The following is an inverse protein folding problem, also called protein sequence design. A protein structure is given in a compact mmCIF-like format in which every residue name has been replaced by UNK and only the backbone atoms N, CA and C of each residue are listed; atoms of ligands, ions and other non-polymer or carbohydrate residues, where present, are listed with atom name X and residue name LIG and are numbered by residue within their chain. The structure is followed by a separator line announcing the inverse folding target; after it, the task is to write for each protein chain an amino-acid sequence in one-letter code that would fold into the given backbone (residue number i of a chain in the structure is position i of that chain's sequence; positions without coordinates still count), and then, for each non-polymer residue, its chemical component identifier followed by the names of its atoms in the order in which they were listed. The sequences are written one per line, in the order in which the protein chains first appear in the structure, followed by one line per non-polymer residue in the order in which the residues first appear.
data_IF_412134342903
#
_entry.id   IF_412134342903
#
_cell.length_a   1.000
_cell.length_b   1.000
_cell.length_c   1.000
_cell.angle_alpha   90.00
_cell.angle_beta   90.00
_cell.angle_gamma   90.00
#
_symmetry.space_group_name_H-M   'P 1'
#
loop_
_entity.id
_entity.type
_entity.pdbx_description
1 polymer ?
#
# COMPACT_ATOMS: atom_id res chain seq x y z
N UNK A 1 -5.47 -3.69 21.33
CA UNK A 1 -6.45 -2.22 21.87
C UNK A 1 -7.57 -2.48 21.12
N UNK A 2 -9.26 -2.78 20.90
CA UNK A 2 -9.85 -2.83 20.55
C UNK A 2 -10.25 -1.63 20.10
N UNK A 3 -10.83 -1.97 18.73
CA UNK A 3 -11.02 -0.76 17.88
C UNK A 3 -12.46 -0.07 18.80
N UNK A 4 -12.04 1.52 19.14
CA UNK A 4 -12.33 2.07 19.51
C UNK A 4 -13.18 3.00 18.27
N UNK A 5 -14.13 2.62 17.97
CA UNK A 5 -15.49 3.28 16.87
C UNK A 5 -15.39 4.43 16.63
N UNK A 6 -15.37 5.14 17.60
CA UNK A 6 -15.39 6.79 17.99
C UNK A 6 -14.68 7.57 17.54
N UNK A 7 -13.02 6.97 17.99
CA UNK A 7 -11.95 7.73 17.53
C UNK A 7 -11.56 7.89 15.81
N UNK A 8 -11.80 6.58 15.36
CA UNK A 8 -11.48 6.26 14.31
C UNK A 8 -12.41 6.57 12.84
N UNK A 9 -13.65 6.36 13.30
CA UNK A 9 -14.76 7.34 12.75
C UNK A 9 -14.88 9.14 12.64
N UNK A 10 -14.41 9.13 13.21
CA UNK A 10 -14.22 10.81 13.62
C UNK A 10 -12.93 11.35 12.76
N UNK A 11 -12.28 10.75 12.30
CA UNK A 11 -11.02 10.79 11.42
C UNK A 11 -11.63 10.24 10.10
N UNK A 12 -12.31 9.65 9.66
CA UNK A 12 -13.21 9.07 8.84
C UNK A 12 -14.32 9.12 8.92
N UNK A 13 -15.44 9.51 8.62
CA UNK A 13 -16.63 9.71 9.09
C UNK A 13 -17.23 8.54 7.58
N UNK A 14 -16.83 8.55 6.79
CA UNK A 14 -17.36 7.28 5.53
C UNK A 14 -17.09 6.10 6.07
N UNK A 15 -16.94 5.49 7.34
CA UNK A 15 -16.35 4.23 8.10
C UNK A 15 -18.18 4.31 8.75
N UNK A 16 -18.64 5.77 8.74
CA UNK A 16 -20.28 5.72 9.38
C UNK A 16 -21.23 4.99 8.88
N UNK A 17 -21.98 4.00 8.71
CA UNK A 17 -23.33 3.50 7.67
C UNK A 17 -23.82 4.75 7.64
N UNK A 18 -24.61 5.34 8.94
CA UNK A 18 -25.08 6.75 8.94
C UNK A 18 -24.53 7.81 8.06
N UNK A 19 -22.94 7.83 8.24
CA UNK A 19 -22.81 9.25 7.22
C UNK A 19 -22.73 8.55 6.22
N UNK A 20 -22.73 7.84 5.57
CA UNK A 20 -23.40 7.37 4.09
C UNK A 20 -24.59 7.15 3.32
N UNK A 21 -25.17 6.79 4.52
CA UNK A 21 -27.13 6.89 3.93
C UNK A 21 -27.60 8.56 3.88
N UNK A 22 -26.88 8.98 4.60
CA UNK A 22 -26.97 10.99 4.56
C UNK A 22 -26.54 11.62 2.93
N UNK A 23 -25.01 11.08 2.73
CA UNK A 23 -24.42 11.58 1.30
C UNK A 23 -24.22 10.35 0.72
N UNK A 24 -25.24 9.52 -0.05
CA UNK A 24 -25.38 8.56 -0.99
C UNK A 24 -26.24 8.29 -1.16
N UNK A 25 -27.00 8.64 -2.28
CA UNK A 25 -28.45 8.51 -2.52
C UNK A 25 -28.76 6.84 -2.45
N UNK A 26 -27.79 6.00 -3.02
CA UNK A 26 -28.08 4.74 -3.05
C UNK A 26 -26.76 3.93 -2.71
N UNK A 27 -26.86 2.79 -1.90
CA UNK A 27 -26.06 1.90 -1.27
C UNK A 27 -26.43 0.74 -1.93
N UNK A 28 -25.72 -0.55 -2.52
CA UNK A 28 -25.87 -1.82 -2.74
C UNK A 28 -26.60 -2.49 -1.86
N UNK A 29 -27.68 -3.02 -1.56
CA UNK A 29 -28.04 -3.83 -0.43
C UNK A 29 -27.70 -4.79 0.36
N UNK A 30 -26.29 -4.77 -0.77
CA UNK A 30 -25.13 -6.28 -0.46
C UNK A 30 -24.19 -5.35 0.24
N UNK A 31 -24.23 -4.18 0.31
CA UNK A 31 -22.25 -3.72 0.62
C UNK A 31 -21.87 -3.95 1.76
N UNK A 32 -20.45 -4.62 1.45
CA UNK A 32 -19.75 -4.95 2.77
C UNK A 32 -19.40 -3.46 3.70
N UNK A 33 -19.67 -3.87 5.07
CA UNK A 33 -19.15 -2.89 5.84
C UNK A 33 -17.55 -3.14 6.11
N UNK A 34 -16.93 -1.48 6.05
CA UNK A 34 -15.88 -2.01 6.47
C UNK A 34 -15.29 -2.22 7.55
N UNK A 35 -16.46 -1.79 8.39
CA UNK A 35 -16.16 -1.53 9.67
C UNK A 35 -16.08 -3.71 10.27
N UNK A 36 -17.37 -4.23 9.47
CA UNK A 36 -16.98 -5.77 9.88
C UNK A 36 -15.89 -6.35 9.06
N UNK A 37 -15.37 -5.74 7.74
CA UNK A 37 -14.12 -6.81 7.70
C UNK A 37 -12.67 -6.22 8.77
N UNK A 38 -12.71 -4.70 8.95
CA UNK A 38 -11.87 -4.35 10.24
C UNK A 38 -11.79 -4.78 11.35
N UNK A 39 -13.25 -5.40 12.18
CA UNK A 39 -13.28 -5.98 13.38
C UNK A 39 -13.12 -7.88 13.12
N UNK A 40 -13.05 -8.26 12.14
CA UNK A 40 -12.82 -9.58 11.55
C UNK A 40 -11.46 -9.89 11.57
N UNK A 41 -10.30 -8.67 11.37
CA UNK A 41 -9.01 -8.71 11.24
C UNK A 41 -8.43 -8.34 12.08
N UNK A 42 -9.69 -7.90 13.31
CA UNK A 42 -9.06 -7.81 15.05
C UNK A 42 -8.68 -8.93 15.28
N UNK A 43 -9.67 -9.20 15.13
CA UNK A 43 -9.89 -10.57 15.83
C UNK A 43 -9.01 -11.62 16.02
N UNK A 44 -8.17 -11.14 15.00
CA UNK A 44 -6.67 -12.49 14.52
C UNK A 44 -5.64 -11.64 14.84
N UNK A 45 -6.12 -10.40 15.51
CA UNK A 45 -4.49 -9.60 15.50
C UNK A 45 -4.02 -8.51 15.25
N UNK A 46 -4.77 -8.29 14.20
CA UNK A 46 -4.30 -7.11 13.38
C UNK A 46 -4.99 -5.65 13.87
N UNK A 47 -4.26 -4.26 14.06
CA UNK A 47 -4.19 -3.17 14.66
C UNK A 47 -4.03 -2.50 13.47
N UNK A 48 -5.59 -1.29 13.74
CA UNK A 48 -5.63 0.02 12.74
C UNK A 48 -4.59 0.65 13.22
N UNK A 49 -3.37 1.13 12.20
CA UNK A 49 -2.31 1.80 12.14
C UNK A 49 -2.85 3.36 11.30
N UNK A 50 -3.59 3.72 10.85
CA UNK A 50 -4.13 4.61 9.88
C UNK A 50 -5.15 4.61 8.74
N UNK A 51 -5.84 5.81 8.91
CA UNK A 51 -7.05 5.73 8.03
C UNK A 51 -7.13 6.90 7.36
N UNK A 52 -7.54 7.16 6.17
CA UNK A 52 -7.93 7.97 5.32
C UNK A 52 -8.74 7.92 4.55
N UNK A 53 -9.32 9.37 3.83
CA UNK A 53 -10.56 9.37 2.99
C UNK A 53 -9.38 10.27 1.56
N UNK A 54 -10.23 9.10 0.60
CA UNK A 54 -9.88 10.22 -0.57
C UNK A 54 -11.17 11.36 -1.26
N UNK A 55 -11.16 11.84 -1.84
CA UNK A 55 -11.77 13.14 -2.25
C UNK A 55 -11.51 13.31 -3.83
N UNK A 56 -13.25 13.25 -4.42
CA UNK A 56 -13.21 13.81 -5.52
C UNK A 56 -12.99 15.09 -5.65
N UNK A 57 -12.63 15.75 -7.55
CA UNK A 57 -12.52 17.38 -7.32
C UNK A 57 -13.60 18.34 -6.76
N UNK A 58 -14.82 17.84 -6.92
CA UNK A 58 -15.69 18.17 -6.01
C UNK A 58 -16.28 18.44 -4.69
N UNK A 59 -14.89 17.98 -3.62
CA UNK A 59 -14.54 17.64 -2.71
C UNK A 59 -15.63 16.38 -1.73
N UNK A 60 -16.72 15.63 -2.44
CA UNK A 60 -17.36 14.53 -1.94
C UNK A 60 -15.69 13.42 -1.70
N UNK A 61 -16.46 12.82 -0.50
CA UNK A 61 -15.88 11.60 -0.24
C UNK A 61 -15.98 10.15 -0.93
N UNK A 62 -14.86 9.86 -1.66
CA UNK A 62 -14.96 8.63 -3.10
C UNK A 62 -14.79 7.17 -2.00
N UNK A 63 -13.88 7.27 -1.35
CA UNK A 63 -13.29 6.08 -0.59
C UNK A 63 -12.71 6.36 0.81
N UNK A 64 -12.72 5.16 1.17
CA UNK A 64 -11.94 5.38 2.60
C UNK A 64 -10.98 4.31 2.24
N UNK A 65 -9.69 4.35 3.46
CA UNK A 65 -8.77 3.54 3.60
C UNK A 65 -8.20 3.34 4.53
N UNK A 66 -8.39 1.71 5.50
CA UNK A 66 -7.92 1.91 6.51
C UNK A 66 -6.75 0.69 6.72
N UNK A 67 -5.87 1.25 7.15
CA UNK A 67 -4.66 0.33 7.11
C UNK A 67 -4.36 -0.75 8.21
N UNK A 68 -3.75 -1.96 8.77
CA UNK A 68 -4.01 -2.55 9.79
C UNK A 68 -2.68 -3.01 9.58
N UNK A 69 -1.91 -3.24 11.10
CA UNK A 69 -0.19 -4.02 11.16
C UNK A 69 -0.78 -5.21 12.12
N UNK A 70 0.28 -6.28 12.08
CA UNK A 70 0.18 -7.00 12.94
C UNK A 70 1.45 -7.11 13.53
N UNK A 71 1.07 -7.11 15.07
CA UNK A 71 2.22 -7.17 15.42
C UNK A 71 4.07 -8.34 15.20
N UNK A 72 3.10 -9.47 15.42
CA UNK A 72 4.23 -10.48 15.39
C UNK A 72 4.63 -10.80 13.70
N UNK A 73 4.02 -10.24 12.55
CA UNK A 73 4.43 -10.22 11.31
C UNK A 73 5.35 -8.58 11.36
N UNK A 74 5.70 -8.51 11.98
CA UNK A 74 6.90 -6.91 11.90
C UNK A 74 8.15 -7.75 11.04
N UNK A 75 9.36 -7.10 10.52
CA UNK A 75 10.06 -7.71 9.92
C UNK A 75 11.27 -6.65 10.77
N UNK A 76 12.54 -7.38 10.84
CA UNK A 76 13.72 -7.35 11.59
C UNK A 76 14.95 -6.95 10.87
N UNK A 77 15.52 -6.42 11.04
CA UNK A 77 17.07 -6.32 10.35
C UNK A 77 17.71 -5.95 11.82
N UNK A 78 18.93 -6.70 12.17
CA UNK A 78 19.59 -6.39 13.23
C UNK A 78 19.42 -5.84 14.19
N UNK A 79 18.10 -6.25 14.53
CA UNK A 79 17.25 -5.79 16.11
C UNK A 79 16.47 -4.43 15.79
N UNK A 80 16.58 -4.10 14.60
CA UNK A 80 15.88 -2.88 14.58
C UNK A 80 14.74 -2.94 12.98
N UNK A 81 13.65 -2.85 13.78
CA UNK A 81 12.36 -2.79 13.08
C UNK A 81 12.57 -2.36 11.03
N UNK A 82 12.53 -2.71 10.47
CA UNK A 82 12.62 -2.79 9.23
C UNK A 82 11.37 -2.45 8.56
N UNK A 83 10.34 -3.07 8.42
CA UNK A 83 8.96 -2.87 8.00
C UNK A 83 7.73 -4.08 8.82
N UNK A 84 7.16 -3.38 8.23
CA UNK A 84 5.85 -4.31 8.88
C UNK A 84 4.76 -4.51 7.40
N UNK A 85 4.49 -5.93 8.08
CA UNK A 85 3.17 -6.20 6.93
C UNK A 85 2.07 -5.58 7.51
N UNK A 86 1.05 -5.22 6.22
CA UNK A 86 -0.05 -4.58 6.58
C UNK A 86 -0.97 -4.75 5.54
N UNK A 87 -2.28 -4.76 6.06
CA UNK A 87 -3.24 -4.74 5.41
C UNK A 87 -3.75 -3.30 5.17
N UNK A 88 -4.12 -3.11 3.77
CA UNK A 88 -4.88 -1.81 3.82
C UNK A 88 -6.24 -2.28 3.24
N UNK A 89 -7.13 -1.81 3.64
CA UNK A 89 -8.70 -2.11 3.33
C UNK A 89 -8.89 -0.85 2.91
N UNK A 90 -9.41 -0.81 1.10
CA UNK A 90 -10.03 0.50 0.89
C UNK A 90 -11.63 0.07 0.35
N UNK A 91 -12.29 1.10 0.31
CA UNK A 91 -13.82 0.80 0.14
C UNK A 91 -14.37 2.20 -0.14
N UNK A 92 -15.57 1.94 -1.82
CA UNK A 92 -16.12 3.29 -2.23
C UNK A 92 -17.37 3.29 -1.03
N UNK A 93 -17.32 4.36 -0.68
CA UNK A 93 -18.38 4.93 -0.25
C UNK A 93 -19.91 5.14 -0.90
N UNK A 94 -20.04 4.77 -1.79
CA UNK A 94 -21.48 4.72 -2.84
C UNK A 94 -21.89 3.16 -3.09
N UNK A 95 -21.00 2.14 -2.72
CA UNK A 95 -21.22 0.76 -2.95
C UNK A 95 -20.98 0.16 -4.65
N UNK A 96 -20.68 1.30 -5.30
CA UNK A 96 -20.21 1.16 -6.54
C UNK A 96 -18.82 0.10 -6.59
N UNK A 97 -18.03 0.79 -6.26
CA UNK A 97 -16.77 0.68 -6.24
C UNK A 97 -16.70 -0.55 -5.21
N UNK A 98 -15.79 -2.08 -5.65
CA UNK A 98 -15.20 -2.95 -4.81
C UNK A 98 -14.87 -2.65 -3.20
N UNK A 99 -14.51 -3.71 -2.72
CA UNK A 99 -14.32 -3.47 -1.19
C UNK A 99 -12.52 -4.00 -2.12
N UNK A 100 -11.58 -3.49 -1.65
CA UNK A 100 -10.03 -3.96 -2.48
C UNK A 100 -9.78 -4.58 -0.82
N UNK A 101 -8.89 -5.51 -0.76
CA UNK A 101 -8.24 -5.67 0.93
C UNK A 101 -6.61 -6.24 -0.37
N UNK A 102 -5.65 -5.09 0.21
CA UNK A 102 -4.57 -5.48 0.15
C UNK A 102 -3.64 -5.85 1.24
N UNK A 103 -2.80 -6.93 0.79
CA UNK A 103 -1.72 -7.61 1.42
C UNK A 103 -0.25 -6.87 0.50
N UNK A 104 0.78 -6.70 1.73
CA UNK A 104 1.88 -5.85 1.46
C UNK A 104 2.91 -5.88 2.96
N UNK A 105 4.48 -5.58 2.39
CA UNK A 105 4.94 -5.21 3.44
C UNK A 105 5.24 -3.85 3.26
N UNK A 106 5.22 -2.63 3.74
CA UNK A 106 5.40 -1.41 4.07
C UNK A 106 6.46 -0.79 5.04
N UNK A 107 7.58 -0.21 4.35
CA UNK A 107 8.43 0.52 5.30
C UNK A 107 8.33 1.93 5.98
N UNK A 108 8.49 1.50 7.11
CA UNK A 108 7.77 2.71 8.54
C UNK A 108 8.50 4.15 8.11
N UNK A 109 8.69 4.39 6.60
CA UNK A 109 9.84 5.66 6.28
C UNK A 109 9.23 7.08 6.11
N UNK A 110 7.67 6.86 5.83
CA UNK A 110 6.95 7.69 5.47
C UNK A 110 5.66 8.20 6.62
N UNK A 111 6.73 10.06 7.17
CA UNK A 111 5.66 10.16 8.03
C UNK A 111 4.16 11.00 7.59
N UNK A 112 3.95 10.52 5.77
CA UNK A 112 2.98 11.78 5.35
C UNK A 112 2.08 10.69 5.09
N UNK A 113 1.33 9.48 5.67
CA UNK A 113 0.24 8.87 5.53
C UNK A 113 0.33 8.10 4.31
N UNK A 114 1.46 8.34 3.39
CA UNK A 114 1.17 7.65 2.51
C UNK A 114 1.67 6.05 2.71
N UNK A 115 0.73 5.46 1.52
CA UNK A 115 1.40 4.07 1.66
C UNK A 115 2.14 3.87 0.54
N UNK A 116 3.82 3.63 1.42
CA UNK A 116 4.57 3.45 0.79
C UNK A 116 5.32 2.15 0.69
N UNK A 117 5.54 1.36 -0.36
CA UNK A 117 5.24 -0.62 0.36
C UNK A 117 5.17 -1.56 -1.07
N UNK A 118 5.86 -2.99 -0.59
CA UNK A 118 5.62 -3.71 -1.53
C UNK A 118 3.83 -4.04 -1.45
N UNK A 119 3.36 -4.11 -2.51
CA UNK A 119 2.28 -4.52 -2.34
C UNK A 119 2.37 -6.09 -3.26
N UNK A 120 1.78 -7.47 -2.15
CA UNK A 120 2.05 -8.41 -2.95
C UNK A 120 0.97 -9.39 -3.02
N UNK A 121 0.14 -8.94 -2.67
CA UNK A 121 -1.70 -9.73 -2.97
C UNK A 121 -2.43 -8.45 -3.53
N UNK A 122 -3.56 -8.81 -3.63
CA UNK A 122 -5.07 -8.25 -3.99
C UNK A 122 -5.95 -8.93 -4.14
N UNK A 123 -6.79 -8.70 -3.35
CA UNK A 123 -7.91 -9.50 -3.80
C UNK A 123 -9.20 -7.73 -3.75
N UNK A 124 -10.22 -8.01 -4.72
CA UNK A 124 -11.46 -7.21 -5.16
C UNK A 124 -12.65 -8.41 -5.01
N UNK A 125 -13.20 -7.84 -3.68
CA UNK A 125 -14.59 -8.56 -3.25
C UNK A 125 -16.10 -7.07 -3.98
N UNK A 126 -16.16 -7.75 -4.87
CA UNK A 126 -17.77 -7.35 -5.20
C UNK A 126 -18.67 -6.84 -4.34
N UNK A 127 -19.57 -6.10 -3.91
CA UNK A 127 -20.43 -5.75 -3.23
C UNK A 127 -21.81 -6.70 -3.41
N UNK A 128 -21.69 -8.59 -3.22
CA UNK A 128 -22.77 -8.89 -3.69
C UNK A 128 -23.13 -9.81 -2.66
N UNK A 129 -24.09 -10.68 -2.10
CA UNK A 129 -24.16 -11.67 -0.85
C UNK A 129 -23.60 -12.95 -1.02
N UNK A 130 -23.08 -13.53 -2.33
CA UNK A 130 -22.12 -14.55 -2.30
C UNK A 130 -20.73 -13.80 -1.70
N UNK A 131 -20.12 -12.64 -1.84
CA UNK A 131 -18.74 -12.33 -1.59
C UNK A 131 -19.36 -11.92 -0.28
N UNK A 132 -20.28 -11.72 0.07
CA UNK A 132 -20.55 -11.59 2.09
C UNK A 132 -20.57 -12.83 2.79
N UNK A 133 -20.99 -13.86 1.77
CA UNK A 133 -20.88 -15.45 2.58
C UNK A 133 -19.14 -16.00 2.32
N UNK A 134 -18.62 -15.51 1.26
CA UNK A 134 -16.79 -15.63 1.11
C UNK A 134 -16.19 -15.37 2.56
N UNK A 135 -16.32 -13.82 2.71
CA UNK A 135 -15.61 -12.70 3.37
C UNK A 135 -14.85 -13.01 4.56
N UNK A 136 -15.56 -14.28 5.15
CA UNK A 136 -14.68 -14.46 6.48
C UNK A 136 -13.83 -15.70 5.95
N UNK A 137 -14.09 -16.40 4.77
CA UNK A 137 -12.83 -16.94 4.33
C UNK A 137 -11.62 -16.62 3.80
N UNK A 138 -11.91 -15.57 2.87
CA UNK A 138 -10.95 -14.22 2.39
C UNK A 138 -9.94 -14.00 3.87
N UNK A 139 -10.51 -13.39 5.05
CA UNK A 139 -9.98 -12.94 5.88
C UNK A 139 -9.25 -13.67 6.82
N UNK A 140 -9.72 -15.04 6.53
CA UNK A 140 -9.00 -16.01 7.59
C UNK A 140 -7.97 -16.65 7.08
N UNK A 141 -8.12 -16.35 5.78
CA UNK A 141 -6.70 -16.72 4.49
C UNK A 141 -5.15 -15.62 5.00
N UNK A 142 -5.58 -14.57 5.27
CA UNK A 142 -4.29 -13.51 5.07
C UNK A 142 -3.36 -13.63 6.45
N UNK A 143 -3.48 -14.27 7.46
CA UNK A 143 -2.33 -14.54 8.25
C UNK A 143 -1.11 -15.47 7.70
N UNK A 144 -1.80 -16.35 6.53
CA UNK A 144 -1.23 -17.73 6.02
C UNK A 144 -0.63 -17.25 4.83
N UNK A 145 -1.46 -16.08 3.92
CA UNK A 145 -0.62 -15.48 2.73
C UNK A 145 0.39 -14.55 3.64
N UNK A 146 0.39 -13.46 5.08
CA UNK A 146 1.20 -12.89 5.39
C UNK A 146 2.30 -14.09 5.49
N UNK A 147 2.97 -15.24 6.00
CA UNK A 147 3.89 -15.82 6.00
C UNK A 147 4.26 -15.85 4.70
N UNK A 148 3.93 -16.55 4.10
CA UNK A 148 4.54 -16.67 2.45
C UNK A 148 4.90 -15.53 1.92
N UNK A 149 4.51 -14.14 2.47
CA UNK A 149 5.13 -12.72 1.83
C UNK A 149 5.93 -12.65 2.53
N UNK A 150 6.17 -13.11 3.94
CA UNK A 150 7.45 -12.79 4.70
C UNK A 150 8.53 -13.67 4.34
N UNK A 151 8.41 -15.07 3.78
CA UNK A 151 9.21 -15.85 2.69
C UNK A 151 9.82 -15.13 1.58
N UNK A 152 8.66 -14.70 0.96
CA UNK A 152 9.29 -13.85 -0.21
C UNK A 152 10.37 -12.35 -0.49
N UNK A 153 9.83 -11.77 0.93
CA UNK A 153 10.56 -10.50 0.85
C UNK A 153 12.07 -11.46 1.56
N UNK A 154 12.25 -12.68 2.36
CA UNK A 154 13.40 -12.79 2.80
C UNK A 154 14.26 -13.43 1.32
N UNK A 155 13.53 -13.98 0.22
CA UNK A 155 14.48 -14.50 -0.68
C UNK A 155 14.65 -13.20 -1.19
N UNK A 156 14.01 -12.53 -1.82
CA UNK A 156 14.53 -10.73 -2.22
C UNK A 156 16.03 -10.09 -1.92
N UNK A 157 15.85 -10.45 -0.34
CA UNK A 157 17.10 -9.68 0.17
C UNK A 157 18.56 -10.83 -0.02
N UNK A 158 18.12 -12.50 -0.48
CA UNK A 158 19.33 -12.90 -0.83
C UNK A 158 19.59 -13.02 -2.33
N UNK A 159 18.98 -12.05 -2.96
CA UNK A 159 19.83 -11.64 -4.36
C UNK A 159 20.31 -10.80 -4.74
N UNK A 160 21.67 -10.79 -5.00
CA UNK A 160 22.52 -10.19 -5.24
C UNK A 160 22.50 -8.90 -6.27
N UNK A 161 22.67 -7.97 -6.46
CA UNK A 161 22.40 -7.06 -7.79
C UNK A 161 23.17 -6.07 -8.28
N UNK A 162 24.05 -6.36 -9.07
CA UNK A 162 25.53 -5.80 -9.87
C UNK A 162 25.04 -4.54 -10.00
N UNK A 163 25.83 -3.35 -10.20
CA UNK A 163 25.27 -1.84 -10.03
C UNK A 163 24.54 -1.76 -11.89
N UNK A 164 24.92 -2.52 -12.76
CA UNK A 164 24.23 -2.72 -14.51
C UNK A 164 22.52 -3.05 -14.15
N UNK A 165 22.36 -3.89 -13.06
CA UNK A 165 21.24 -4.80 -13.08
C UNK A 165 20.50 -3.51 -12.08
N UNK A 166 21.10 -2.41 -11.02
CA UNK A 166 20.16 -1.98 -10.50
C UNK A 166 19.74 -0.66 -11.37
N UNK A 167 20.92 -0.56 -12.15
CA UNK A 167 20.61 0.91 -13.17
C UNK A 167 19.26 0.44 -14.37
N UNK A 168 19.13 -0.54 -14.71
CA UNK A 168 18.78 -1.30 -15.32
C UNK A 168 17.08 -1.29 -14.81
N UNK A 169 17.06 -1.50 -13.43
CA UNK A 169 15.53 -1.68 -13.00
C UNK A 169 15.35 -0.24 -12.80
N UNK A 170 16.21 0.80 -12.15
CA UNK A 170 15.59 1.80 -12.23
C UNK A 170 15.52 2.64 -12.90
N UNK A 171 15.86 2.33 -14.41
CA UNK A 171 15.17 2.93 -16.02
C UNK A 171 14.05 2.33 -16.04
N UNK A 172 13.96 1.24 -15.66
CA UNK A 172 12.25 0.38 -16.18
C UNK A 172 11.44 0.92 -14.98
N UNK A 173 11.74 0.84 -14.09
CA UNK A 173 11.00 1.92 -13.15
C UNK A 173 10.91 3.49 -13.05
N UNK A 174 11.31 4.03 -13.49
CA UNK A 174 10.93 4.91 -14.43
C UNK A 174 10.08 5.63 -15.05
N UNK A 175 10.38 4.29 -16.18
CA UNK A 175 9.32 4.41 -17.14
C UNK A 175 8.23 4.06 -16.90
N UNK A 176 7.91 3.37 -15.93
CA UNK A 176 6.30 2.94 -14.95
C UNK A 176 5.62 4.32 -14.90
N UNK A 177 6.39 5.27 -13.66
CA UNK A 177 5.82 6.43 -13.65
C UNK A 177 5.64 7.66 -14.71
N UNK A 178 6.90 8.13 -15.68
CA UNK A 178 7.42 9.04 -16.55
C UNK A 178 7.18 8.48 -17.91
N UNK A 179 6.92 7.16 -17.88
CA UNK A 179 6.77 6.75 -19.44
C UNK A 179 8.46 6.99 -20.29
N UNK A 180 8.14 7.89 -21.59
CA UNK A 180 9.48 8.20 -22.00
C UNK A 180 9.57 9.89 -21.49
N UNK A 181 9.48 10.21 -20.42
CA UNK A 181 10.09 11.61 -19.86
C UNK A 181 11.28 11.23 -20.07
N UNK A 182 12.05 12.61 -19.87
CA UNK A 182 13.59 12.22 -19.88
C UNK A 182 14.37 12.23 -18.42
N UNK A 183 14.63 11.52 -17.73
CA UNK A 183 14.90 11.70 -15.88
C UNK A 183 15.95 11.23 -15.72
N UNK A 184 17.08 11.52 -14.91
CA UNK A 184 18.06 11.51 -14.77
C UNK A 184 17.89 9.92 -14.01
N UNK A 185 17.67 8.93 -14.00
CA UNK A 185 17.54 7.68 -13.85
C UNK A 185 18.32 7.26 -12.73
N UNK A 186 19.79 7.36 -12.38
CA UNK A 186 20.84 7.70 -11.50
C UNK A 186 19.89 8.38 -10.10
N UNK A 187 19.21 8.96 -9.98
CA UNK A 187 18.52 9.66 -9.38
C UNK A 187 17.72 8.93 -8.65
N UNK A 188 17.13 7.80 -9.17
CA UNK A 188 16.35 6.94 -8.71
C UNK A 188 17.15 5.96 -7.81
N UNK A 189 18.71 5.81 -7.72
CA UNK A 189 19.67 5.30 -6.85
C UNK A 189 20.13 5.63 -6.00
N UNK A 190 20.06 7.06 -5.49
CA UNK A 190 19.95 7.90 -4.16
C UNK A 190 19.69 6.83 -3.05
N UNK A 191 20.62 6.38 -2.44
CA UNK A 191 20.48 6.16 -1.01
C UNK A 191 20.91 7.49 -0.21
N UNK A 192 19.75 7.52 0.75
CA UNK A 192 19.22 8.71 1.72
C UNK A 192 19.28 8.24 2.99
N UNK A 193 19.70 6.96 3.26
CA UNK A 193 19.90 6.13 4.71
C UNK A 193 20.55 5.37 4.73
N UNK A 194 21.40 5.91 6.03
CA UNK A 194 22.78 4.21 6.36
C UNK A 194 21.95 3.12 5.97
N UNK A 195 20.82 2.91 6.40
CA UNK A 195 20.04 1.39 6.55
C UNK A 195 19.55 1.58 5.04
N UNK A 196 19.73 1.95 4.29
CA UNK A 196 19.30 1.23 2.88
C UNK A 196 20.73 1.16 1.83
N UNK A 197 21.75 1.30 2.54
CA UNK A 197 22.99 0.90 1.81
C UNK A 197 22.95 -1.00 2.04
N UNK A 198 22.76 -0.97 0.55
CA UNK A 198 23.19 -2.86 -0.02
C UNK A 198 23.26 -2.93 -1.39
N UNK A 199 23.61 -3.94 -1.82
CA UNK A 199 23.17 -4.34 -2.58
C UNK A 199 22.17 -5.51 -3.21
N UNK A 200 21.05 -5.69 -2.65
CA UNK A 200 20.15 -6.75 -2.64
C UNK A 200 18.94 -6.72 -3.15
N UNK A 201 18.47 -7.40 -3.94
CA UNK A 201 17.34 -6.60 -4.55
C UNK A 201 16.15 -5.90 -4.02
N UNK A 202 15.93 -6.58 -2.60
CA UNK A 202 14.99 -5.60 -2.09
C UNK A 202 15.63 -4.61 -1.59
N UNK A 203 16.74 -4.21 -0.77
CA UNK A 203 17.50 -2.55 -0.59
C UNK A 203 17.16 -2.51 -2.05
N UNK A 204 17.83 -2.44 -3.25
CA UNK A 204 17.88 -1.62 -4.20
C UNK A 204 16.29 -1.16 -4.27
N UNK A 205 15.44 -2.13 -4.51
CA UNK A 205 13.89 -1.96 -4.70
C UNK A 205 13.42 -0.71 -3.65
N UNK A 206 13.42 -1.26 -2.40
CA UNK A 206 12.57 0.19 -1.52
C UNK A 206 13.59 1.45 -1.93
N UNK A 207 15.03 1.83 -2.36
CA UNK A 207 15.62 2.91 -2.64
C UNK A 207 14.68 3.99 -4.00
N UNK A 208 14.70 2.60 -4.90
CA UNK A 208 14.27 3.06 -5.90
C UNK A 208 12.73 3.17 -6.19
N UNK A 209 12.09 2.41 -4.85
CA UNK A 209 10.59 2.58 -4.47
C UNK A 209 10.08 4.36 -3.93
N UNK A 210 10.95 4.94 -2.82
CA UNK A 210 11.12 5.99 -2.22
C UNK A 210 11.32 6.97 -2.81
N UNK A 211 12.35 6.71 -3.71
CA UNK A 211 12.72 8.10 -4.88
C UNK A 211 11.48 8.24 -5.95
N UNK A 212 10.72 7.05 -6.51
CA UNK A 212 9.82 7.47 -7.69
C UNK A 212 8.76 7.99 -6.65
N UNK A 213 8.67 7.91 -5.70
CA UNK A 213 7.21 8.32 -4.65
C UNK A 213 7.13 9.41 -3.91
N UNK A 214 8.04 9.69 -3.46
CA UNK A 214 8.18 11.10 -2.91
C UNK A 214 8.38 12.17 -3.48
N UNK A 215 7.92 13.02 -2.88
CA UNK A 215 7.69 14.70 -3.72
C UNK A 215 9.42 15.20 -3.33
N UNK A 216 9.83 15.91 -4.07
CA UNK A 216 10.83 16.52 -3.97
C UNK A 216 12.87 16.28 -4.20
N UNK A 217 12.37 14.76 -4.67
CA UNK A 217 12.98 13.59 -4.50
C UNK A 217 14.11 13.67 -5.91
N UNK A 218 13.17 13.68 -6.63
CA UNK A 218 13.30 13.78 -8.29
C UNK A 218 13.31 15.09 -8.97
N UNK A 219 14.56 15.43 -10.06
CA UNK A 219 14.31 16.57 -10.86
C UNK A 219 14.99 16.01 -12.56
N UNK A 220 13.52 17.04 -13.67
CA UNK A 220 13.94 16.34 -14.77
C UNK A 220 15.24 17.48 -14.97
N UNK A 221 15.27 17.24 -16.63
CA UNK A 221 16.19 17.55 -17.45
C UNK A 221 16.46 19.43 -16.54
N UNK A 222 14.84 19.72 -17.00
CA UNK A 222 14.97 21.07 -16.98
C UNK A 222 15.43 21.71 -15.48
N UNK A 223 15.77 20.91 -14.42
CA UNK A 223 16.04 21.72 -13.34
C UNK A 223 14.61 21.39 -12.45
N UNK A 224 13.54 20.85 -13.30
CA UNK A 224 11.91 20.82 -12.13
C UNK A 224 12.04 20.34 -11.38
N UNK A 225 11.47 20.19 -10.01
CA UNK A 225 11.26 19.40 -9.02
C UNK A 225 10.41 18.42 -9.15
N UNK A 226 10.25 17.22 -9.33
CA UNK A 226 8.99 16.33 -9.71
C UNK A 226 8.06 16.35 -8.61
N UNK A 227 7.13 16.52 -8.91
CA UNK A 227 5.85 15.86 -7.50
C UNK A 227 5.76 15.05 -6.91
N UNK A 228 5.74 14.63 -6.22
CA UNK A 228 4.81 12.94 -5.53
C UNK A 228 3.85 12.66 -5.97
N UNK A 229 3.64 11.19 -5.64
CA UNK A 229 2.27 10.55 -5.81
C UNK A 229 1.36 10.78 -4.96
N UNK A 230 0.67 11.36 -4.94
CA UNK A 230 -0.30 11.81 -3.67
C UNK A 230 -1.19 10.79 -3.71
N UNK A 231 -1.70 11.10 -4.68
CA UNK A 231 -3.13 10.23 -5.25
C UNK A 231 -2.99 8.77 -4.59
N UNK A 232 -3.46 8.20 -3.88
CA UNK A 232 -3.54 6.99 -2.91
C UNK A 232 -4.06 5.35 -3.59
N UNK A 233 -4.69 6.12 -4.65
CA UNK A 233 -5.03 4.57 -5.86
C UNK A 233 -3.81 4.59 -7.46
N UNK A 234 -2.66 6.04 -7.15
CA UNK A 234 -1.93 5.98 -8.34
C UNK A 234 -0.89 5.55 -7.44
N UNK A 235 -0.46 5.87 -6.31
CA UNK A 235 0.14 5.40 -5.55
C UNK A 235 0.28 3.67 -5.04
N UNK A 236 -0.92 2.68 -4.78
CA UNK A 236 -1.31 1.70 -5.39
C UNK A 236 -0.76 0.91 -6.42
N UNK A 237 -1.16 1.02 -7.30
CA UNK A 237 -0.95 1.12 -8.85
C UNK A 237 0.27 0.88 -9.30
N UNK A 238 1.05 1.81 -9.12
CA UNK A 238 2.65 1.75 -8.97
C UNK A 238 3.45 0.85 -8.36
N UNK A 239 2.75 0.95 -6.90
CA UNK A 239 3.77 0.06 -6.42
C UNK A 239 3.39 -1.68 -6.97
N UNK A 240 2.19 -2.29 -7.23
CA UNK A 240 1.95 -3.16 -7.97
C UNK A 240 2.69 -3.22 -9.35
N UNK A 241 2.68 -2.66 -10.11
CA UNK A 241 3.47 -2.50 -11.19
C UNK A 241 5.26 -2.76 -11.54
N UNK A 242 5.76 -1.82 -9.94
CA UNK A 242 6.80 -1.91 -9.73
C UNK A 242 7.49 -3.38 -8.82
N UNK A 243 6.41 -3.73 -8.59
CA UNK A 243 6.88 -5.02 -7.66
C UNK A 243 6.73 -6.32 -9.12
N UNK A 244 6.13 -6.43 -9.59
CA UNK A 244 5.57 -7.19 -10.70
C UNK A 244 7.08 -6.70 -11.86
N UNK A 245 7.59 -5.34 -11.76
CA UNK A 245 8.78 -5.76 -12.55
C UNK A 245 10.26 -6.16 -11.90
N UNK A 246 10.30 -6.27 -10.37
CA UNK A 246 11.19 -6.72 -9.28
C UNK A 246 11.11 -8.19 -9.58
N UNK A 247 9.73 -8.52 -10.04
CA UNK A 247 9.76 -10.15 -10.01
C UNK A 247 10.63 -10.60 -10.96
N UNK A 248 10.91 -10.18 -12.02
CA UNK A 248 11.20 -10.28 -13.04
C UNK A 248 13.12 -10.14 -12.68
N UNK A 249 13.52 -10.05 -11.74
CA UNK A 249 15.00 -9.97 -11.11
C UNK A 249 15.06 -10.73 -10.35
N UNK A 250 13.86 -11.44 -9.94
CA UNK A 250 13.80 -12.61 -8.65
C UNK A 250 14.52 -13.69 -9.01
#
# INVERSE_FOLDING_TARGET
MLFRSDKTIAFAPSLSREFRERNFIKQSPNYIETVDVIQNLQKQGWNISGVCESRKPNRKIDKHYVKLEHPDFSLYQKNKKEGVTNVLVSNGCDGKSPLDVYLGVFRLVCSNGLVSGTQLEYEKIKHTQYNQERLPQILNSINNRTKILLEEYNRLKYIPMTIEKAKELAFNAARLRFGNEDIDTDQLLTVRRKEDEGNDLWTIYNVIQENLIKEGLLVNRNGNVLTGVNNMSNNIKLNQDLYQLVEAYA
#
